data_IF_590348493893
#
_entry.id   IF_590348493893
#
_cell.length_a   1.000
_cell.length_b   1.000
_cell.length_c   1.000
_cell.angle_alpha   90.00
_cell.angle_beta   90.00
_cell.angle_gamma   90.00
#
_symmetry.space_group_name_H-M   'P 1'
#
loop_
_entity.id
_entity.type
_entity.pdbx_description
1 polymer ?
#
# COMPACT_ATOMS: atom_id res chain seq x y z
N UNK A 1 0.87 -7.10 -17.36
CA UNK A 1 2.46 -6.96 -16.91
C UNK A 1 2.84 -7.39 -15.48
N UNK A 2 4.15 -8.10 -15.54
CA UNK A 2 4.56 -9.07 -14.71
C UNK A 2 4.98 -7.75 -12.86
N UNK A 3 4.61 -8.52 -11.79
CA UNK A 3 4.50 -7.96 -10.71
C UNK A 3 5.66 -7.42 -10.76
N UNK A 4 7.06 -8.23 -11.08
CA UNK A 4 8.10 -7.80 -11.06
C UNK A 4 8.53 -6.37 -11.57
N UNK A 5 7.95 -6.40 -12.85
CA UNK A 5 7.88 -4.82 -14.00
C UNK A 5 7.33 -3.75 -12.76
N UNK A 6 6.49 -4.01 -12.55
CA UNK A 6 5.39 -3.47 -11.77
C UNK A 6 5.85 -2.49 -10.79
N UNK A 7 6.73 -3.42 -10.13
CA UNK A 7 7.09 -2.86 -8.71
C UNK A 7 8.28 -2.33 -8.63
N UNK A 8 8.88 -2.46 -9.90
CA UNK A 8 10.12 -1.38 -10.44
C UNK A 8 9.80 -0.19 -10.89
N UNK A 9 8.55 -0.22 -11.74
CA UNK A 9 8.02 0.84 -12.16
C UNK A 9 7.38 1.96 -10.99
N UNK A 10 6.95 1.11 -9.53
CA UNK A 10 6.57 2.34 -8.61
C UNK A 10 7.77 2.71 -7.90
N UNK A 11 8.85 1.87 -8.10
CA UNK A 11 10.18 2.14 -6.85
C UNK A 11 11.18 3.82 -7.97
N UNK A 12 10.75 4.10 -9.12
CA UNK A 12 10.93 4.70 -9.99
C UNK A 12 9.79 5.81 -9.88
N UNK A 13 8.49 5.70 -9.77
CA UNK A 13 7.76 6.76 -9.50
C UNK A 13 7.77 7.73 -8.70
N UNK A 14 8.13 9.05 -9.46
CA UNK A 14 8.42 10.23 -8.17
C UNK A 14 8.02 10.38 -6.68
N UNK A 15 6.74 10.20 -6.85
CA UNK A 15 6.43 10.38 -5.64
C UNK A 15 7.00 9.30 -4.38
N UNK A 16 7.35 7.99 -5.10
CA UNK A 16 7.97 7.28 -4.41
C UNK A 16 9.50 7.42 -4.01
N UNK A 17 9.90 7.61 -5.35
CA UNK A 17 11.54 8.08 -5.73
C UNK A 17 12.22 9.09 -4.44
N UNK A 18 11.30 10.25 -4.50
CA UNK A 18 11.65 10.81 -3.73
C UNK A 18 11.22 10.91 -2.31
N UNK A 19 10.58 10.26 -2.10
CA UNK A 19 9.90 10.13 -0.69
C UNK A 19 10.84 9.52 0.48
N UNK A 20 11.28 8.28 -0.69
CA UNK A 20 11.86 7.10 0.09
C UNK A 20 10.95 6.04 0.51
N UNK A 21 9.79 5.63 -0.38
CA UNK A 21 9.17 4.59 -0.20
C UNK A 21 9.92 3.89 -1.38
N UNK A 22 10.08 2.19 -0.92
CA UNK A 22 10.29 1.14 -1.73
C UNK A 22 9.82 0.30 -1.84
N UNK A 23 9.23 -0.61 -2.50
CA UNK A 23 8.41 -1.55 -2.81
C UNK A 23 9.43 -2.80 -2.94
N UNK A 24 9.57 -3.79 -1.78
CA UNK A 24 10.80 -4.87 -1.67
C UNK A 24 10.62 -5.91 -2.42
N UNK A 25 8.79 -6.26 -2.31
CA UNK A 25 8.67 -7.57 -2.77
C UNK A 25 7.37 -7.53 -3.32
N UNK A 26 7.10 -7.94 -4.04
CA UNK A 26 5.73 -7.79 -4.92
C UNK A 26 5.19 -9.53 -5.41
N UNK A 27 4.29 -10.20 -5.00
CA UNK A 27 3.79 -11.41 -5.26
C UNK A 27 3.64 -11.64 -7.20
N UNK A 28 3.85 -12.51 -7.45
CA UNK A 28 3.42 -12.27 -9.46
C UNK A 28 1.87 -12.62 -8.82
N UNK A 29 1.22 -12.98 -8.25
CA UNK A 29 -0.32 -12.63 -8.62
C UNK A 29 -0.76 -11.83 -7.32
N UNK A 30 -0.05 -10.93 -7.23
CA UNK A 30 -0.45 -9.38 -6.60
C UNK A 30 -1.22 -9.57 -5.70
N UNK A 31 -1.23 -10.93 -4.91
CA UNK A 31 -1.98 -10.40 -3.27
C UNK A 31 -0.77 -10.27 -2.15
N UNK A 32 0.36 -10.30 -2.30
CA UNK A 32 1.36 -9.56 -1.02
C UNK A 32 2.25 -8.67 -1.97
N UNK A 33 2.64 -7.51 -0.57
CA UNK A 33 3.40 -6.70 -1.49
C UNK A 33 4.22 -6.37 0.10
N UNK A 34 5.36 -5.77 0.02
CA UNK A 34 6.29 -5.55 1.70
C UNK A 34 6.70 -4.24 1.04
N UNK A 35 6.86 -3.14 1.77
CA UNK A 35 6.88 -1.89 1.01
C UNK A 35 7.45 -1.44 2.64
N UNK A 36 8.92 -0.53 2.11
CA UNK A 36 9.53 0.38 3.40
C UNK A 36 9.57 1.83 2.76
N UNK A 37 9.96 2.70 3.73
CA UNK A 37 9.96 3.54 4.01
C UNK A 37 11.61 3.55 4.84
N UNK A 38 12.64 4.30 3.80
CA UNK A 38 14.13 4.96 4.09
C UNK A 38 13.91 5.96 4.55
N UNK A 39 14.86 6.20 5.50
CA UNK A 39 14.92 7.35 6.28
C UNK A 39 16.06 7.88 5.28
N UNK A 40 16.13 8.92 4.78
CA UNK A 40 16.96 10.16 4.41
C UNK A 40 17.11 11.27 4.61
N UNK A 41 18.15 11.94 4.55
CA UNK A 41 18.04 13.45 5.31
C UNK A 41 16.93 14.12 4.85
N UNK A 42 16.08 14.44 3.46
CA UNK A 42 15.33 15.51 3.31
C UNK A 42 14.00 14.78 3.33
N UNK A 43 13.86 13.48 4.01
CA UNK A 43 12.14 12.86 4.57
C UNK A 43 11.51 13.08 5.91
N UNK A 44 12.66 13.04 7.03
CA UNK A 44 12.44 13.04 8.33
C UNK A 44 12.32 14.36 8.58
N UNK A 45 11.32 14.15 9.90
CA UNK A 45 10.80 15.75 10.07
C UNK A 45 11.69 16.20 10.89
N UNK A 46 11.15 17.21 11.54
CA UNK A 46 12.39 18.25 12.42
C UNK A 46 13.03 17.79 13.81
N UNK A 47 12.22 16.66 14.33
CA UNK A 47 12.21 16.01 15.09
C UNK A 47 13.18 14.91 15.54
N UNK A 48 13.20 14.84 13.68
CA UNK A 48 14.23 13.26 13.47
C UNK A 48 13.92 12.17 13.78
N UNK A 49 11.90 12.11 13.73
CA UNK A 49 11.05 10.80 12.86
C UNK A 49 10.68 11.34 11.53
N UNK A 50 9.96 9.74 11.19
CA UNK A 50 9.82 10.21 9.82
C UNK A 50 8.70 11.09 9.96
N UNK A 51 8.55 12.00 9.31
CA UNK A 51 7.30 12.77 8.42
C UNK A 51 5.68 11.48 8.40
N UNK A 52 4.62 12.48 9.23
CA UNK A 52 3.59 11.97 9.22
C UNK A 52 3.01 10.89 7.57
N UNK A 53 3.07 12.32 7.10
CA UNK A 53 2.95 11.79 5.52
C UNK A 53 3.42 11.10 4.85
N UNK A 54 4.84 10.63 4.92
CA UNK A 54 5.59 9.81 4.25
C UNK A 54 5.07 8.48 4.95
N UNK A 55 4.79 7.93 5.92
CA UNK A 55 4.41 6.96 6.43
C UNK A 55 2.92 7.23 5.96
N UNK A 56 1.91 7.79 5.52
CA UNK A 56 0.67 7.37 5.10
C UNK A 56 0.88 7.55 3.75
N UNK A 57 1.70 7.95 2.85
CA UNK A 57 1.92 7.82 1.73
C UNK A 57 2.25 6.12 1.27
N UNK A 58 3.51 5.68 2.25
CA UNK A 58 3.53 4.30 2.12
C UNK A 58 2.70 3.05 1.72
N UNK A 59 1.55 3.73 2.63
CA UNK A 59 0.70 2.61 2.82
C UNK A 59 -0.73 2.57 2.09
N UNK A 60 -0.97 3.78 1.38
CA UNK A 60 -2.09 4.41 0.90
C UNK A 60 -2.49 3.60 -0.56
N UNK A 61 -1.78 3.30 -1.20
CA UNK A 61 -2.16 2.82 -2.65
C UNK A 61 -1.73 1.32 -2.36
N UNK A 62 -1.72 0.73 -1.57
CA UNK A 62 -1.21 -1.16 -1.99
C UNK A 62 -2.40 -1.49 -2.04
N UNK A 63 -3.33 -1.73 -0.88
CA UNK A 63 -4.88 -2.19 -1.10
C UNK A 63 -5.55 -2.29 -2.31
N UNK A 64 -5.90 -0.76 -2.65
CA UNK A 64 -6.17 -0.35 -3.81
C UNK A 64 -5.51 -1.56 -4.93
N UNK A 65 -4.47 -1.15 -5.65
CA UNK A 65 -3.42 -1.70 -6.11
C UNK A 65 -3.31 -3.44 -6.07
N UNK A 66 -3.82 -3.92 -5.12
CA UNK A 66 -3.44 -5.24 -4.98
C UNK A 66 -4.80 -5.78 -5.36
N UNK A 67 -5.60 -5.12 -5.00
CA UNK A 67 -7.68 -5.55 -5.51
C UNK A 67 -7.35 -5.14 -6.63
N UNK A 68 -6.60 -3.82 -7.21
CA UNK A 68 -7.33 -3.81 -9.00
C UNK A 68 -6.63 -5.09 -9.59
N UNK A 69 -5.30 -5.70 -9.01
CA UNK A 69 -4.27 -6.25 -9.92
C UNK A 69 -5.30 -7.64 -9.98
N UNK A 70 -6.15 -7.96 -8.62
CA UNK A 70 -6.47 -9.28 -8.07
C UNK A 70 -7.81 -9.82 -8.34
N UNK A 71 -8.70 -8.58 -8.76
CA UNK A 71 -10.32 -8.99 -8.27
C UNK A 71 -10.53 -9.36 -10.23
N UNK A 72 -10.11 -8.78 -10.95
CA UNK A 72 -10.47 -8.90 -12.13
C UNK A 72 -11.01 -7.61 -13.06
N UNK A 73 -11.13 -7.26 -14.12
CA UNK A 73 -11.38 -6.43 -14.82
C UNK A 73 -12.69 -6.12 -15.13
N UNK A 74 -13.73 -6.20 -14.86
CA UNK A 74 -15.02 -6.02 -14.78
C UNK A 74 -15.36 -5.27 -13.84
N UNK A 75 -14.42 -5.05 -12.55
CA UNK A 75 -14.22 -4.34 -11.76
C UNK A 75 -13.53 -2.70 -11.56
N UNK A 76 -14.26 -1.84 -11.15
CA UNK A 76 -13.68 -0.52 -10.70
C UNK A 76 -13.45 -0.36 -9.29
N UNK A 77 -11.56 -0.12 -8.96
CA UNK A 77 -11.82 0.25 -7.67
C UNK A 77 -10.99 1.44 -7.31
N UNK A 78 -10.43 2.10 -6.23
CA UNK A 78 -10.51 3.12 -6.08
C UNK A 78 -10.07 3.21 -4.29
N UNK A 79 -9.81 4.23 -4.08
CA UNK A 79 -9.86 4.15 -2.35
C UNK A 79 -10.59 5.33 -2.09
N UNK A 80 -11.56 5.27 -1.15
CA UNK A 80 -12.36 6.11 -0.25
C UNK A 80 -11.97 7.44 0.52
N UNK A 81 -11.21 6.53 1.54
CA UNK A 81 -10.74 7.13 2.47
C UNK A 81 -9.90 6.32 3.27
N UNK A 82 -8.85 7.07 3.95
CA UNK A 82 -8.01 6.30 4.76
C UNK A 82 -7.76 6.92 6.02
N UNK A 83 -7.33 6.80 7.21
CA UNK A 83 -6.80 6.91 8.29
C UNK A 83 -5.63 6.72 9.02
N UNK A 84 -4.87 7.33 9.86
CA UNK A 84 -3.68 6.75 10.34
C UNK A 84 -3.58 7.54 11.94
N UNK A 85 -2.94 5.85 12.75
CA UNK A 85 -2.69 6.84 13.68
C UNK A 85 -1.27 6.53 14.57
N UNK A 86 -0.41 7.85 14.58
CA UNK A 86 0.92 7.72 14.97
C UNK A 86 1.14 7.32 16.65
N UNK A 87 1.03 5.79 16.55
CA UNK A 87 1.49 5.53 17.75
C UNK A 87 2.54 5.58 18.37
N UNK A 88 4.11 5.95 17.59
CA UNK A 88 4.94 6.25 18.14
C UNK A 88 6.11 6.70 17.37
N UNK A 89 6.98 7.57 17.53
CA UNK A 89 7.81 8.29 16.15
C UNK A 89 9.01 6.71 15.55
N UNK A 90 8.44 6.60 14.44
CA UNK A 90 8.99 6.01 13.13
C UNK A 90 10.28 6.31 12.82
N UNK A 91 11.12 5.75 13.21
CA UNK A 91 12.87 5.97 13.05
C UNK A 91 13.85 5.02 12.26
N UNK A 92 14.83 5.11 11.96
CA UNK A 92 14.97 4.14 10.60
C UNK A 92 14.53 3.97 10.10
N UNK A 93 14.69 2.92 8.92
CA UNK A 93 13.65 2.05 8.03
C UNK A 93 12.75 1.33 8.76
N UNK A 94 11.34 1.99 8.16
CA UNK A 94 10.29 1.29 8.63
C UNK A 94 9.53 0.24 7.82
N UNK A 95 8.96 -0.54 7.86
CA UNK A 95 7.85 -1.07 6.93
C UNK A 95 6.61 -1.65 6.86
N UNK A 96 5.83 -1.91 6.25
CA UNK A 96 4.65 -2.19 5.84
C UNK A 96 4.45 -3.41 5.01
N UNK A 97 3.19 -4.59 5.12
CA UNK A 97 3.14 -5.97 4.97
C UNK A 97 1.46 -5.30 4.94
N UNK A 98 1.65 -6.01 3.35
CA UNK A 98 0.07 -6.26 2.80
C UNK A 98 -0.35 -7.62 2.35
N UNK A 99 -1.54 -8.10 2.64
CA UNK A 99 -1.49 -9.60 2.15
C UNK A 99 -3.15 -9.68 1.89
N UNK A 100 -3.22 -9.37 0.67
CA UNK A 100 -4.76 -10.19 0.06
C UNK A 100 -5.41 -11.25 -0.14
N UNK A 101 -6.33 -11.77 0.86
CA UNK A 101 -6.40 -12.80 0.74
C UNK A 101 -7.73 -13.21 0.23
N UNK A 102 -7.60 -14.68 -0.47
CA UNK A 102 -8.78 -15.34 -1.52
C UNK A 102 -10.34 -15.07 -0.94
N UNK A 103 -10.43 -14.66 0.21
CA UNK A 103 -11.61 -15.31 0.57
C UNK A 103 -11.92 -13.62 0.99
N UNK A 104 -11.41 -12.33 1.06
CA UNK A 104 -11.57 -11.29 0.78
C UNK A 104 -11.60 -10.67 -0.45
N UNK A 105 -11.25 -11.70 -1.44
CA UNK A 105 -11.73 -11.17 -2.96
C UNK A 105 -13.17 -11.32 -3.39
N UNK A 106 -13.63 -13.00 -2.46
CA UNK A 106 -14.40 -13.90 -2.82
C UNK A 106 -15.64 -12.81 -2.21
N UNK A 107 -15.43 -12.69 -1.39
CA UNK A 107 -16.24 -11.66 0.09
C UNK A 107 -16.78 -9.97 -1.15
N UNK A 108 -15.73 -9.61 -1.82
CA UNK A 108 -16.10 -8.47 -2.34
C UNK A 108 -16.62 -8.61 -3.67
N UNK A 109 -16.53 -9.98 -4.35
CA UNK A 109 -17.24 -10.20 -5.69
C UNK A 109 -18.81 -10.60 -5.22
N UNK A 110 -18.86 -11.68 -4.07
CA UNK A 110 -20.43 -11.23 -3.58
C UNK A 110 -21.13 -10.41 -3.36
N UNK A 111 -20.79 -9.46 -2.84
CA UNK A 111 -21.20 -7.99 -2.46
C UNK A 111 -21.33 -7.10 -3.27
N UNK A 112 -20.90 -7.29 -4.48
CA UNK A 112 -21.07 -6.32 -5.52
C UNK A 112 -21.74 -7.06 -7.01
N UNK A 113 -22.18 -8.45 -6.45
CA UNK A 113 -22.81 -9.74 -7.60
C UNK A 113 -24.09 -8.45 -8.58
N UNK A 114 -24.73 -7.91 -7.62
CA UNK A 114 -25.85 -6.96 -8.20
C UNK A 114 -25.41 -5.86 -9.12
N UNK A 115 -24.34 -5.38 -8.85
CA UNK A 115 -23.62 -4.16 -9.29
C UNK A 115 -23.74 -3.13 -8.49
N UNK A 116 -24.08 -3.45 -7.46
CA UNK A 116 -23.80 -2.87 -6.38
C UNK A 116 -22.59 -2.44 -5.66
N UNK A 117 -21.98 -1.14 -5.02
CA UNK A 117 -21.04 -1.19 -4.61
C UNK A 117 -20.70 -1.44 -2.87
N UNK A 118 -19.08 -2.01 -2.78
CA UNK A 118 -19.17 -2.65 -1.82
C UNK A 118 -17.52 -1.64 -1.30
N UNK A 119 -18.00 -1.44 -0.03
CA UNK A 119 -16.93 -0.65 1.09
C UNK A 119 -15.89 -1.81 1.63
N UNK A 120 -15.10 -1.94 1.88
CA UNK A 120 -14.26 -2.79 2.85
C UNK A 120 -12.78 -1.41 3.08
N UNK A 121 -12.54 -1.68 4.66
CA UNK A 121 -11.34 -1.23 5.48
C UNK A 121 -10.73 -2.70 5.51
N UNK A 122 -9.40 -1.92 5.33
CA UNK A 122 -7.94 -2.96 5.69
C UNK A 122 -7.24 -2.06 6.84
N UNK A 123 -6.65 -2.77 7.32
CA UNK A 123 -5.60 -2.26 8.21
C UNK A 123 -4.46 -2.86 8.33
N UNK A 124 -3.32 -1.92 8.20
CA UNK A 124 -2.00 -1.91 8.05
C UNK A 124 -0.54 -1.76 9.65
N UNK A 125 0.07 -2.30 9.65
CA UNK A 125 0.46 -1.48 10.62
C UNK A 125 1.69 -1.20 9.81
N UNK A 126 2.45 -0.15 10.31
CA UNK A 126 3.93 0.45 10.22
C UNK A 126 4.77 -0.46 11.12
N UNK A 127 5.99 -0.67 10.86
CA UNK A 127 6.73 -1.37 11.93
C UNK A 127 7.92 -0.90 11.51
N UNK A 128 9.06 -0.74 12.89
CA UNK A 128 10.30 -0.36 12.37
C UNK A 128 10.93 -1.37 12.82
#
# INVERSE_FOLDING_TARGET
MKASTYRHLLNFWPPFLFTGIHVTTMSDDYRRARVELRMRPWNRNYVGSHFGGSLFAMTDPFWMLLAMKSIGRDYIVWDKAGTIEFVKPGRGTVHAEFVLEDAVLEELRQATADGDKALRWFDTDVRD
#
